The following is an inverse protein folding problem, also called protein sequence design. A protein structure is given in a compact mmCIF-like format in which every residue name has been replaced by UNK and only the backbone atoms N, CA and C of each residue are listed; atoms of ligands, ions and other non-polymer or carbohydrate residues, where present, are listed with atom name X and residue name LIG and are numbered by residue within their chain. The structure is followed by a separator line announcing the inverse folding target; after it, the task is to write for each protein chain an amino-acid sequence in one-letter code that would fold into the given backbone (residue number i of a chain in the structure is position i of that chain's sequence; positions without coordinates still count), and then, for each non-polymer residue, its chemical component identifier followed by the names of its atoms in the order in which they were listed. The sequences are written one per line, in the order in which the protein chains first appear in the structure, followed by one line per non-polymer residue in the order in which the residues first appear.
data_IF_243473321837
#
_entry.id   IF_243473321837
#
_cell.length_a   1.000
_cell.length_b   1.000
_cell.length_c   1.000
_cell.angle_alpha   90.00
_cell.angle_beta   90.00
_cell.angle_gamma   90.00
#
_symmetry.space_group_name_H-M   'P 1'
#
loop_
_entity.id
_entity.type
_entity.pdbx_description
1 polymer ?
#
# COMPACT_ATOMS: atom_id res chain seq x y z
N UNK A 1 9.89 41.88 -17.73
CA UNK A 1 9.45 41.20 -16.47
C UNK A 1 8.91 39.49 -16.50
N UNK A 2 9.75 38.78 -16.53
CA UNK A 2 9.91 36.91 -16.59
C UNK A 2 9.43 36.48 -15.49
N UNK A 3 7.84 36.23 -15.64
CA UNK A 3 7.70 35.35 -14.46
C UNK A 3 7.97 34.21 -14.23
N UNK A 4 8.22 33.83 -12.73
CA UNK A 4 8.86 33.19 -12.57
C UNK A 4 8.00 31.84 -12.07
N UNK A 5 8.08 30.59 -13.04
CA UNK A 5 7.25 28.93 -13.44
C UNK A 5 7.97 28.60 -11.33
N UNK A 6 7.28 28.63 -10.23
CA UNK A 6 7.23 27.68 -9.27
C UNK A 6 7.09 26.33 -9.72
N UNK A 7 8.15 25.36 -9.62
CA UNK A 7 8.15 24.36 -10.19
C UNK A 7 7.44 23.58 -8.97
N UNK A 8 6.34 22.92 -8.64
CA UNK A 8 5.31 22.32 -8.15
C UNK A 8 6.70 20.71 -7.96
N UNK A 9 7.07 20.84 -6.61
CA UNK A 9 7.48 19.39 -6.05
C UNK A 9 6.77 18.95 -5.53
N UNK A 10 6.47 17.79 -6.45
CA UNK A 10 5.33 16.31 -6.12
C UNK A 10 6.10 15.73 -5.03
N UNK A 11 5.68 15.74 -3.76
CA UNK A 11 6.17 14.57 -2.73
C UNK A 11 6.07 13.40 -3.24
N UNK A 12 6.61 12.74 -3.49
CA UNK A 12 6.36 11.22 -3.85
C UNK A 12 6.22 10.51 -3.15
N UNK A 13 5.74 9.55 -1.56
CA UNK A 13 6.63 8.58 -0.57
C UNK A 13 5.83 7.24 -1.35
N UNK A 14 6.86 6.58 -0.82
CA UNK A 14 6.75 5.09 -1.29
C UNK A 14 5.27 4.50 -0.46
N UNK A 15 5.04 3.31 -1.44
CA UNK A 15 4.07 2.97 -1.22
C UNK A 15 3.72 1.90 0.23
N UNK A 16 2.91 1.57 0.70
CA UNK A 16 2.63 0.69 1.76
C UNK A 16 2.24 -0.73 1.71
N UNK A 17 2.03 -1.01 -0.01
CA UNK A 17 2.00 -2.46 -0.48
C UNK A 17 3.08 -3.49 -0.40
N UNK A 18 4.14 -2.73 0.17
CA UNK A 18 5.62 -3.46 0.24
C UNK A 18 5.56 -3.72 1.68
N UNK A 19 4.44 -3.03 2.58
CA UNK A 19 4.79 -3.40 4.07
C UNK A 19 3.88 -4.17 4.60
N UNK A 20 2.54 -4.65 4.19
CA UNK A 20 1.80 -6.10 4.44
C UNK A 20 2.13 -7.22 4.48
N UNK A 21 2.72 -7.50 3.18
CA UNK A 21 3.28 -8.92 3.08
C UNK A 21 4.67 -8.56 3.60
N UNK A 22 5.71 -7.82 3.70
CA UNK A 22 7.18 -7.85 4.64
C UNK A 22 6.43 -8.02 5.97
N UNK A 23 5.66 -7.69 6.91
CA UNK A 23 4.88 -8.17 8.43
C UNK A 23 4.48 -9.36 7.87
N UNK A 24 3.96 -10.55 6.90
CA UNK A 24 3.44 -11.16 6.99
C UNK A 24 4.78 -12.57 6.85
N UNK A 25 5.53 -12.15 6.29
CA UNK A 25 7.29 -12.66 6.39
C UNK A 25 7.99 -12.51 7.41
N UNK A 26 7.85 -11.19 8.17
CA UNK A 26 8.68 -11.24 9.35
C UNK A 26 8.25 -12.13 10.18
N UNK A 27 6.74 -11.86 10.25
CA UNK A 27 6.16 -13.31 11.27
C UNK A 27 6.34 -14.75 11.17
N UNK A 28 6.62 -14.90 10.09
CA UNK A 28 6.92 -16.64 9.19
C UNK A 28 8.64 -16.47 9.70
N UNK A 29 8.84 -15.77 9.21
CA UNK A 29 10.78 -15.66 9.44
C UNK A 29 11.20 -15.34 10.63
N UNK A 30 10.45 -14.82 11.79
CA UNK A 30 10.41 -15.12 13.11
C UNK A 30 10.14 -16.23 13.85
N UNK A 31 8.87 -17.10 13.67
CA UNK A 31 8.69 -18.26 14.04
C UNK A 31 9.41 -19.59 13.39
N UNK A 32 9.84 -19.39 12.15
CA UNK A 32 10.77 -20.35 11.55
C UNK A 32 12.37 -20.30 11.93
N UNK A 33 12.52 -18.74 12.48
CA UNK A 33 14.08 -18.36 12.98
C UNK A 33 14.05 -19.12 14.61
N UNK A 34 13.18 -18.69 15.63
CA UNK A 34 13.14 -19.13 16.46
C UNK A 34 13.35 -20.83 16.76
N UNK A 35 12.53 -21.44 16.06
CA UNK A 35 12.80 -23.01 16.06
C UNK A 35 13.61 -23.41 15.65
N UNK A 36 14.31 -22.54 14.65
CA UNK A 36 15.50 -23.08 13.89
C UNK A 36 16.70 -22.58 15.12
N UNK A 37 16.88 -21.76 15.69
CA UNK A 37 17.36 -21.07 17.04
C UNK A 37 17.85 -21.86 17.82
N UNK A 38 15.97 -22.53 18.74
CA UNK A 38 16.57 -23.82 19.82
C UNK A 38 16.89 -24.86 19.27
N UNK A 39 16.76 -25.47 18.14
CA UNK A 39 17.34 -26.74 17.09
C UNK A 39 18.70 -26.70 16.98
N UNK A 40 19.11 -25.00 16.45
CA UNK A 40 20.82 -25.16 16.28
C UNK A 40 21.16 -25.20 17.83
N UNK A 41 20.75 -24.34 18.36
CA UNK A 41 21.49 -24.20 19.95
C UNK A 41 21.80 -25.88 20.93
N UNK A 42 20.70 -26.24 20.91
CA UNK A 42 20.73 -27.74 21.23
C UNK A 42 21.73 -28.48 20.71
N UNK A 43 21.95 -28.58 19.93
CA UNK A 43 22.80 -29.04 18.97
C UNK A 43 24.38 -28.55 19.13
N UNK A 44 24.43 -27.32 18.95
CA UNK A 44 25.62 -26.80 19.24
C UNK A 44 26.12 -27.31 20.71
N UNK A 45 25.43 -27.07 22.08
CA UNK A 45 25.53 -27.28 23.20
C UNK A 45 26.01 -28.72 23.58
N UNK A 46 25.95 -29.91 22.84
CA UNK A 46 26.71 -31.34 22.83
C UNK A 46 27.89 -31.16 22.04
N UNK A 47 28.09 -30.03 21.14
CA UNK A 47 29.50 -29.87 20.25
C UNK A 47 30.77 -29.89 21.47
N UNK A 48 31.84 -30.27 21.14
CA UNK A 48 33.23 -29.89 21.80
C UNK A 48 33.73 -28.62 21.69
N UNK A 49 33.22 -27.74 20.69
CA UNK A 49 33.86 -26.20 19.73
C UNK A 49 33.44 -25.37 21.10
N UNK A 50 34.07 -24.79 22.26
CA UNK A 50 33.81 -23.42 22.78
C UNK A 50 33.22 -22.30 21.64
N UNK A 51 33.86 -22.13 20.63
CA UNK A 51 33.06 -21.28 19.58
C UNK A 51 32.09 -21.01 18.91
N UNK A 52 31.40 -22.01 18.55
CA UNK A 52 30.45 -22.52 18.42
C UNK A 52 29.08 -22.06 19.53
N UNK A 53 29.23 -22.62 21.12
CA UNK A 53 28.38 -22.44 22.14
C UNK A 53 28.40 -20.92 22.69
N UNK A 54 29.21 -19.88 22.22
CA UNK A 54 29.68 -18.93 22.08
C UNK A 54 28.43 -17.94 20.80
N UNK A 55 29.29 -18.05 19.96
CA UNK A 55 28.63 -17.85 18.59
C UNK A 55 27.35 -18.08 18.01
N UNK A 56 27.15 -19.47 18.02
CA UNK A 56 25.18 -19.42 17.83
C UNK A 56 24.39 -19.03 18.66
N UNK A 57 24.31 -18.82 20.17
CA UNK A 57 23.79 -18.19 20.47
C UNK A 57 23.45 -16.51 20.66
N UNK A 58 24.61 -15.52 20.10
CA UNK A 58 25.22 -14.37 20.17
C UNK A 58 24.31 -13.72 18.83
N UNK A 59 24.31 -15.11 17.75
CA UNK A 59 24.03 -14.67 16.39
C UNK A 59 22.70 -14.75 16.12
N UNK A 60 22.04 -15.55 16.73
CA UNK A 60 20.56 -16.04 16.74
C UNK A 60 19.84 -14.85 17.70
N UNK A 61 20.40 -14.46 18.85
CA UNK A 61 20.25 -13.22 19.64
C UNK A 61 20.05 -11.76 18.84
N UNK A 62 21.15 -11.44 17.81
CA UNK A 62 21.05 -10.59 16.74
C UNK A 62 20.34 -10.66 16.14
N UNK A 63 20.05 -11.86 15.39
CA UNK A 63 19.26 -12.13 14.38
C UNK A 63 17.76 -11.73 14.60
N UNK A 64 17.13 -12.70 15.57
CA UNK A 64 16.08 -12.34 16.21
C UNK A 64 15.73 -11.15 16.78
N UNK A 65 16.72 -10.73 17.59
CA UNK A 65 16.76 -9.00 17.56
C UNK A 65 16.37 -7.91 16.77
N UNK A 66 17.01 -8.71 15.55
CA UNK A 66 16.58 -7.00 14.24
C UNK A 66 15.30 -7.67 13.60
N UNK A 67 14.97 -9.24 13.06
CA UNK A 67 13.23 -9.22 12.81
C UNK A 67 12.21 -8.38 13.90
N UNK A 68 12.65 -8.85 14.96
CA UNK A 68 11.72 -8.14 16.12
C UNK A 68 11.68 -6.41 16.20
N UNK A 69 13.01 -6.05 15.55
CA UNK A 69 13.45 -4.03 15.87
C UNK A 69 12.59 -4.14 14.50
N UNK A 70 12.38 -4.62 12.93
CA UNK A 70 12.27 -4.38 11.47
C UNK A 70 10.65 -4.58 12.04
N UNK A 71 10.18 -5.84 12.88
CA UNK A 71 8.41 -5.78 12.30
C UNK A 71 7.68 -4.58 13.44
N UNK A 72 8.43 -4.03 14.61
CA UNK A 72 7.99 -3.06 16.25
C UNK A 72 7.99 -1.93 14.87
N UNK A 73 9.00 -1.38 14.03
CA UNK A 73 8.97 -0.42 12.88
C UNK A 73 7.94 -0.35 11.75
N UNK A 74 7.52 -1.74 11.12
CA UNK A 74 6.82 -1.67 10.35
C UNK A 74 5.35 -2.04 11.18
N UNK A 75 4.98 -2.54 12.41
CA UNK A 75 3.63 -1.77 13.01
C UNK A 75 3.48 -0.42 13.68
N UNK A 76 4.28 0.10 14.27
CA UNK A 76 4.38 1.52 14.58
C UNK A 76 4.01 2.91 13.13
N UNK A 77 4.57 1.99 11.80
CA UNK A 77 4.51 2.50 10.93
C UNK A 77 2.93 2.37 10.20
N UNK A 78 2.38 1.37 9.96
CA UNK A 78 1.18 1.27 9.91
C UNK A 78 -0.17 1.48 10.82
N UNK A 79 0.44 1.67 12.11
CA UNK A 79 -0.35 2.37 13.61
C UNK A 79 -0.36 4.26 13.18
N UNK A 80 0.60 4.48 12.24
CA UNK A 80 0.57 6.49 11.69
C UNK A 80 -0.72 6.39 10.97
N UNK A 81 -1.89 6.82 11.51
CA UNK A 81 -3.08 7.91 10.95
C UNK A 81 -2.80 8.67 9.91
N UNK A 82 -2.71 7.87 8.56
CA UNK A 82 -2.39 8.63 7.04
C UNK A 82 -2.16 8.18 5.96
N UNK A 83 -3.62 7.09 5.66
CA UNK A 83 -3.56 6.25 4.79
C UNK A 83 -3.28 7.43 3.37
N UNK A 84 -2.61 6.83 2.39
CA UNK A 84 -2.90 7.46 0.89
C UNK A 84 -3.01 5.98 -0.12
N UNK A 85 -3.54 5.88 -0.50
CA UNK A 85 -3.43 4.57 -1.72
C UNK A 85 -2.75 5.06 -2.58
N UNK A 86 -2.46 3.18 -2.84
CA UNK A 86 -1.78 2.94 -4.80
C UNK A 86 -2.73 3.70 -5.34
N UNK A 87 -1.86 4.54 -5.77
CA UNK A 87 -1.93 5.17 -7.65
C UNK A 87 -0.95 3.99 -7.97
N UNK A 88 -2.00 2.92 -8.53
CA UNK A 88 -1.36 2.20 -9.93
C UNK A 88 -2.04 2.94 -10.98
N UNK A 89 -1.07 4.00 -11.47
CA UNK A 89 -1.18 4.57 -13.09
C UNK A 89 0.00 4.48 -13.65
N UNK A 90 -0.51 3.23 -14.23
CA UNK A 90 0.01 3.63 -15.72
C UNK A 90 -1.12 4.15 -16.13
N UNK A 91 -1.67 5.58 -16.81
CA UNK A 91 -2.03 6.45 -17.17
C UNK A 91 -1.22 6.94 -18.49
N UNK A 92 -1.37 6.40 -19.28
CA UNK A 92 -1.31 7.20 -20.48
C UNK A 92 -2.67 7.80 -20.57
N UNK A 93 -2.93 8.91 -20.65
CA UNK A 93 -4.01 9.72 -20.43
C UNK A 93 -5.29 10.16 -19.41
N UNK A 94 -5.08 11.23 -18.56
CA UNK A 94 -5.15 11.48 -17.60
C UNK A 94 -6.50 11.50 -16.80
N UNK A 95 -6.92 11.11 -15.89
CA UNK A 95 -8.02 11.28 -14.88
C UNK A 95 -7.87 11.59 -13.51
N UNK A 96 -8.47 12.30 -12.63
CA UNK A 96 -8.11 12.34 -10.71
C UNK A 96 -8.65 11.56 -10.19
N UNK A 97 -8.78 10.58 -9.81
CA UNK A 97 -9.35 9.87 -8.86
C UNK A 97 -9.68 10.48 -7.32
N UNK A 98 -10.50 10.08 -6.20
CA UNK A 98 -10.64 9.96 -5.38
C UNK A 98 -12.30 10.36 -4.37
N UNK A 99 -12.64 11.38 -4.97
CA UNK A 99 -13.69 12.11 -4.49
C UNK A 99 -15.05 12.74 -5.46
N UNK A 100 -14.93 12.53 -6.19
CA UNK A 100 -15.77 13.11 -7.36
C UNK A 100 -16.82 12.21 -8.23
N UNK A 101 -16.80 10.89 -7.76
CA UNK A 101 -17.53 9.92 -8.32
C UNK A 101 -18.85 9.79 -7.87
N UNK A 102 -19.40 10.54 -6.46
CA UNK A 102 -20.65 11.27 -5.84
C UNK A 102 -21.01 12.37 -6.09
N UNK A 103 -20.69 13.21 -7.30
CA UNK A 103 -21.35 14.49 -7.42
C UNK A 103 -22.10 13.89 -8.57
N UNK A 104 -23.38 14.45 -8.34
CA UNK A 104 -24.38 14.01 -9.79
C UNK A 104 -24.41 15.51 -10.81
N UNK A 105 -23.82 16.36 -10.61
CA UNK A 105 -23.67 16.93 -11.53
C UNK A 105 -22.59 16.46 -12.51
N UNK A 106 -21.61 16.18 -11.78
CA UNK A 106 -20.11 15.63 -12.39
C UNK A 106 -21.01 14.67 -13.52
N UNK A 107 -21.88 13.51 -13.01
CA UNK A 107 -22.50 12.25 -13.72
C UNK A 107 -23.31 13.11 -14.95
N UNK A 108 -23.92 14.46 -14.86
CA UNK A 108 -24.77 14.65 -15.59
C UNK A 108 -24.14 15.40 -17.09
N UNK A 109 -23.15 15.64 -16.88
CA UNK A 109 -21.98 16.27 -17.90
C UNK A 109 -21.33 15.69 -18.43
N UNK A 110 -20.66 14.11 -18.12
CA UNK A 110 -20.64 13.03 -18.38
C UNK A 110 -21.36 12.52 -19.55
N UNK A 111 -22.64 12.47 -18.75
CA UNK A 111 -23.81 11.77 -19.44
C UNK A 111 -24.19 12.45 -20.84
N UNK A 112 -24.09 14.10 -20.48
CA UNK A 112 -23.84 15.00 -21.99
C UNK A 112 -23.36 14.92 -23.11
N UNK A 113 -21.91 14.41 -22.63
CA UNK A 113 -20.63 14.24 -23.37
C UNK A 113 -20.95 12.80 -24.03
N UNK A 114 -21.41 11.82 -23.81
CA UNK A 114 -21.88 10.46 -24.02
C UNK A 114 -23.03 10.50 -25.50
N UNK A 115 -23.50 11.93 -24.95
CA UNK A 115 -24.68 11.79 -25.70
C UNK A 115 -24.17 12.75 -26.94
N UNK A 116 -23.06 14.08 -27.25
CA UNK A 116 -22.73 14.69 -28.16
C UNK A 116 -21.65 14.05 -29.22
N UNK A 117 -21.16 12.96 -28.26
CA UNK A 117 -20.15 12.09 -29.16
C UNK A 117 -21.11 10.90 -30.03
N UNK A 118 -22.57 11.11 -30.10
CA UNK A 118 -23.40 9.88 -30.20
C UNK A 118 -22.86 8.25 -29.66
N UNK A 119 -22.73 8.58 -28.85
CA UNK A 119 -22.05 6.77 -27.97
C UNK A 119 -23.67 6.38 -27.69
N UNK A 120 -24.60 7.36 -27.12
CA UNK A 120 -25.58 6.46 -26.21
C UNK A 120 -26.54 7.45 -27.23
N UNK A 121 -27.85 6.37 -27.30
CA UNK A 121 -29.56 7.15 -27.96
C UNK A 121 -29.38 7.96 -27.01
N UNK A 122 -30.47 9.08 -27.96
CA UNK A 122 -31.21 10.13 -27.26
C UNK A 122 -32.64 9.44 -25.93
N UNK A 123 -32.88 7.99 -26.23
CA UNK A 123 -33.66 6.96 -25.20
C UNK A 123 -32.90 7.01 -23.93
N UNK A 124 -31.86 6.46 -24.59
CA UNK A 124 -30.84 5.86 -23.06
C UNK A 124 -30.15 7.25 -22.45
N UNK A 125 -30.27 8.60 -22.98
CA UNK A 125 -29.76 9.32 -22.32
C UNK A 125 -31.18 10.04 -21.30
N UNK A 126 -32.53 9.84 -21.70
CA UNK A 126 -33.18 10.30 -21.28
C UNK A 126 -33.91 9.76 -20.26
N UNK A 127 -33.36 7.89 -20.12
CA UNK A 127 -33.92 6.98 -18.51
C UNK A 127 -32.22 7.24 -17.90
N UNK A 128 -31.46 7.69 -17.91
CA UNK A 128 -30.40 7.58 -17.43
C UNK A 128 -30.21 8.95 -16.71
N UNK A 129 -30.42 9.59 -17.33
CA UNK A 129 -30.64 11.81 -16.68
C UNK A 129 -31.87 11.29 -15.69
N UNK A 130 -32.77 10.91 -15.91
CA UNK A 130 -33.66 10.93 -14.91
C UNK A 130 -33.73 10.00 -13.82
N UNK A 131 -32.67 8.94 -13.90
CA UNK A 131 -32.53 7.90 -13.05
C UNK A 131 -31.23 8.56 -12.25
N UNK A 132 -30.88 9.26 -12.55
CA UNK A 132 -29.35 10.54 -11.69
C UNK A 132 -29.83 11.55 -11.18
N UNK A 133 -31.15 11.70 -11.59
CA UNK A 133 -32.03 13.43 -11.07
C UNK A 133 -32.69 11.93 -9.97
N UNK A 134 -33.24 11.14 -9.62
CA UNK A 134 -34.49 10.34 -8.81
C UNK A 134 -33.42 9.58 -7.51
N UNK A 135 -32.16 10.00 -7.42
CA UNK A 135 -30.78 9.17 -6.78
C UNK A 135 -31.08 10.55 -5.87
N UNK A 136 -31.19 10.74 -4.42
CA UNK A 136 -31.53 11.60 -3.71
C UNK A 136 -29.72 11.94 -3.35
N UNK A 137 -29.59 13.63 -3.32
CA UNK A 137 -28.25 13.93 -3.28
C UNK A 137 -27.88 14.19 -1.75
#
# INVERSE_FOLDING_TARGET
MRKEETMSTVKVKPSKTLSAGSVVMLIFMLLFGIGFAVFSIIDVFDSDELSLKILVPLFFTVFIGAIVFILVYHVMNLKGSKGLSMIDIDTESGFPTGETERDPIKRLRDLEALKKDGLISSEEYSRKRTEIMEKKW
#
